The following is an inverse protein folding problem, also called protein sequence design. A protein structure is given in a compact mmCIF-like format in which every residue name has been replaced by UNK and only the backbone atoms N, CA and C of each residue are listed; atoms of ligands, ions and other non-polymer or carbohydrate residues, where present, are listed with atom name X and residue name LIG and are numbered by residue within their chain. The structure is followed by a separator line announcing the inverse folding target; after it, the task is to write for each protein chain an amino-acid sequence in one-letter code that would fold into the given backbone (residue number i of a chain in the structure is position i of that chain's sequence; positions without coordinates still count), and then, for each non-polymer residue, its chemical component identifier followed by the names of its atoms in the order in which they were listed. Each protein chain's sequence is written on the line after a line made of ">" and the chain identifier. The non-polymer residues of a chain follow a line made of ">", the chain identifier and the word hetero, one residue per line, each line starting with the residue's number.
data_IF_424032026951
#
_entry.id   IF_424032026951
#
_cell.length_a   1.000
_cell.length_b   1.000
_cell.length_c   1.000
_cell.angle_alpha   90.00
_cell.angle_beta   90.00
_cell.angle_gamma   90.00
#
_symmetry.space_group_name_H-M   'P 1'
#
loop_
_entity.id
_entity.type
_entity.pdbx_description
1 polymer ?
#
# COMPACT_ATOMS: atom_id res chain seq x y z
N UNK A 1 -12.44 28.23 -15.39
CA UNK A 1 -10.58 28.96 -15.03
C UNK A 1 -10.20 27.20 -14.66
N UNK A 2 -9.21 26.71 -15.87
CA UNK A 2 -9.00 25.56 -15.88
C UNK A 2 -7.62 25.39 -15.07
N UNK A 3 -7.94 24.56 -13.60
CA UNK A 3 -6.70 24.54 -12.82
C UNK A 3 -6.01 23.09 -13.43
N UNK A 4 -4.81 23.51 -13.96
CA UNK A 4 -3.89 22.02 -14.56
C UNK A 4 -3.93 20.93 -13.12
N UNK A 5 -4.72 19.71 -13.24
CA UNK A 5 -4.39 18.87 -12.43
C UNK A 5 -2.86 18.01 -13.25
N UNK A 6 -1.46 18.38 -12.49
CA UNK A 6 -0.30 18.03 -12.42
C UNK A 6 0.30 18.15 -10.95
N UNK A 7 -0.35 17.18 -10.23
CA UNK A 7 0.49 16.96 -9.30
C UNK A 7 0.30 15.37 -9.03
N UNK A 8 1.18 15.09 -9.19
CA UNK A 8 1.88 13.40 -9.18
C UNK A 8 1.87 12.80 -7.68
N UNK A 9 0.82 12.29 -7.18
CA UNK A 9 0.89 11.23 -5.37
C UNK A 9 1.60 10.53 -5.79
N UNK A 10 2.92 10.90 -5.20
CA UNK A 10 3.70 10.09 -4.79
C UNK A 10 3.24 9.22 -3.85
N UNK A 11 3.42 8.12 -3.55
CA UNK A 11 2.93 7.41 -2.28
C UNK A 11 3.83 6.78 -2.07
N UNK A 12 4.44 8.06 -0.91
CA UNK A 12 5.52 7.51 -0.08
C UNK A 12 5.23 6.51 0.79
N UNK A 13 5.67 5.39 0.33
CA UNK A 13 6.21 4.41 1.43
C UNK A 13 7.29 4.92 2.30
N UNK A 14 6.66 4.52 3.63
CA UNK A 14 7.58 5.17 4.80
C UNK A 14 8.98 4.75 4.63
N UNK A 15 10.22 5.07 4.24
CA UNK A 15 11.53 4.97 5.32
C UNK A 15 11.58 5.91 6.43
N UNK A 16 11.04 5.62 7.41
CA UNK A 16 11.33 5.89 8.69
C UNK A 16 12.92 6.16 9.24
N UNK A 17 13.64 6.91 8.79
CA UNK A 17 15.16 7.03 9.37
C UNK A 17 14.89 7.30 10.74
N UNK A 18 15.14 6.64 11.83
CA UNK A 18 15.50 6.81 12.72
C UNK A 18 16.53 7.63 13.73
N UNK A 19 16.99 8.73 13.66
CA UNK A 19 18.50 9.12 13.91
C UNK A 19 18.11 9.02 15.86
N UNK A 20 19.30 8.04 15.62
CA UNK A 20 20.22 7.66 17.93
C UNK A 20 20.80 9.02 18.07
N UNK A 21 20.51 9.31 19.76
CA UNK A 21 21.25 10.18 19.85
C UNK A 21 20.38 11.16 20.82
N UNK A 22 20.75 11.05 21.88
CA UNK A 22 21.63 10.56 22.99
C UNK A 22 21.00 11.10 24.68
N UNK A 23 21.32 10.29 25.40
CA UNK A 23 20.96 10.02 27.29
C UNK A 23 21.64 11.09 27.45
N UNK A 24 20.63 11.17 29.05
CA UNK A 24 21.65 11.63 30.34
C UNK A 24 20.04 11.71 31.47
N UNK A 25 20.29 10.36 32.27
CA UNK A 25 20.23 10.50 33.90
C UNK A 25 18.74 11.55 34.38
N UNK A 26 18.34 10.55 35.35
CA UNK A 26 18.21 9.15 36.10
C UNK A 26 17.31 9.33 37.59
N UNK A 27 16.77 8.78 37.75
CA UNK A 27 16.07 8.21 39.37
C UNK A 27 15.26 7.04 39.14
N UNK A 28 15.30 6.05 40.29
CA UNK A 28 15.19 4.88 40.63
C UNK A 28 13.61 4.97 41.22
N UNK A 29 12.76 4.33 40.76
CA UNK A 29 11.87 3.72 41.84
C UNK A 29 11.42 2.34 40.82
N UNK A 30 11.38 1.04 41.90
CA UNK A 30 10.75 0.38 42.16
C UNK A 30 9.57 -0.47 41.05
N UNK A 31 9.72 -1.97 40.63
CA UNK A 31 9.68 -2.64 39.71
C UNK A 31 8.01 -3.16 40.24
N UNK A 32 7.45 -3.88 39.51
CA UNK A 32 6.84 -5.44 39.79
C UNK A 32 7.01 -5.98 38.27
N UNK A 33 7.68 -7.27 38.69
CA UNK A 33 7.85 -8.22 37.40
C UNK A 33 7.51 -7.38 35.89
N UNK A 34 8.42 -7.33 35.12
CA UNK A 34 9.08 -7.60 33.78
C UNK A 34 9.28 -8.61 33.73
N UNK A 35 8.25 -9.59 32.65
CA UNK A 35 8.06 -10.65 31.98
C UNK A 35 8.84 -10.44 30.80
N UNK A 36 10.13 -9.99 30.95
CA UNK A 36 11.24 -9.66 29.68
C UNK A 36 11.20 -11.10 28.94
N UNK A 37 10.37 -11.25 27.76
CA UNK A 37 10.32 -11.86 26.64
C UNK A 37 11.88 -11.92 26.56
N UNK A 38 12.04 -12.77 25.61
CA UNK A 38 13.84 -12.83 25.53
C UNK A 38 13.72 -11.64 24.05
N UNK A 39 14.49 -10.89 23.87
CA UNK A 39 14.97 -10.06 22.71
C UNK A 39 15.85 -11.13 21.77
N UNK A 40 14.72 -12.02 21.20
CA UNK A 40 15.02 -13.09 20.28
C UNK A 40 15.39 -12.03 19.14
N UNK A 41 16.52 -11.77 18.65
CA UNK A 41 17.07 -11.04 17.77
C UNK A 41 15.94 -11.55 16.08
N UNK A 42 14.86 -10.61 15.85
CA UNK A 42 14.69 -10.33 15.06
C UNK A 42 15.71 -10.52 13.90
N UNK A 43 15.79 -11.29 12.99
CA UNK A 43 17.51 -11.21 12.26
C UNK A 43 16.90 -10.11 11.91
N UNK A 44 18.09 -9.33 11.00
CA UNK A 44 18.40 -8.26 10.39
C UNK A 44 17.33 -8.21 9.57
N UNK A 45 16.28 -7.02 9.95
CA UNK A 45 14.83 -7.33 8.57
C UNK A 45 15.60 -7.42 7.55
N UNK A 46 15.78 -7.94 6.45
CA UNK A 46 16.30 -8.44 5.06
C UNK A 46 16.10 -6.90 4.55
N UNK A 47 16.62 -6.07 4.40
CA UNK A 47 16.59 -4.96 3.55
C UNK A 47 16.43 -5.46 1.87
N UNK A 48 16.23 -6.33 1.40
CA UNK A 48 16.66 -6.80 -0.10
C UNK A 48 15.32 -7.03 -0.64
N UNK A 49 13.79 -7.33 0.05
CA UNK A 49 12.33 -6.85 -0.44
C UNK A 49 12.15 -5.52 -0.69
N UNK A 50 13.07 -4.13 0.63
CA UNK A 50 12.87 -2.84 0.36
C UNK A 50 13.36 -1.91 -0.93
N UNK A 51 14.65 -3.23 -1.07
CA UNK A 51 15.32 -2.91 -2.09
C UNK A 51 14.81 -3.57 -3.81
N UNK A 52 13.89 -4.00 -3.81
CA UNK A 52 13.41 -4.83 -5.18
C UNK A 52 11.93 -3.54 -5.08
N UNK A 53 11.44 -3.14 -4.11
CA UNK A 53 10.14 -2.01 -4.40
C UNK A 53 10.96 -0.27 -4.28
N UNK A 54 12.26 -0.42 -4.02
CA UNK A 54 12.82 0.70 -4.47
C UNK A 54 12.92 1.23 -6.09
N UNK A 55 13.33 -0.36 -6.57
CA UNK A 55 14.23 -0.78 -8.06
C UNK A 55 12.82 -0.22 -8.82
N UNK A 56 11.81 -1.22 -8.37
CA UNK A 56 10.30 -1.20 -8.79
C UNK A 56 9.76 0.58 -9.24
N UNK A 57 9.77 1.05 -8.03
CA UNK A 57 9.36 2.42 -7.82
C UNK A 57 10.13 3.10 -9.07
N UNK A 58 12.00 3.04 -8.93
CA UNK A 58 12.49 3.50 -10.16
C UNK A 58 12.28 3.67 -11.46
N UNK A 59 12.09 1.86 -11.70
CA UNK A 59 11.35 1.09 -13.20
C UNK A 59 10.04 2.25 -13.32
N UNK A 60 8.85 2.52 -12.32
CA UNK A 60 8.02 2.77 -12.95
C UNK A 60 7.66 4.49 -13.02
N UNK A 61 8.56 4.80 -12.16
CA UNK A 61 8.85 6.50 -12.49
C UNK A 61 9.32 6.83 -14.43
N UNK A 62 10.28 5.73 -15.01
CA UNK A 62 10.65 5.46 -15.56
C UNK A 62 9.95 4.52 -17.05
N UNK A 63 8.50 4.51 -16.63
CA UNK A 63 7.62 3.58 -17.27
C UNK A 63 8.16 2.07 -17.95
N UNK A 64 9.24 1.56 -17.21
CA UNK A 64 9.88 0.46 -17.27
C UNK A 64 8.86 -0.64 -16.81
N UNK A 65 7.74 -0.71 -17.23
CA UNK A 65 6.95 -1.61 -16.14
C UNK A 65 7.58 -3.10 -16.33
N UNK A 66 7.75 -3.18 -17.31
CA UNK A 66 8.15 -5.09 -17.37
C UNK A 66 9.28 -5.30 -16.17
N UNK A 67 10.12 -4.03 -16.24
CA UNK A 67 11.46 -4.58 -15.37
C UNK A 67 10.47 -4.13 -13.47
N UNK A 68 9.69 -3.18 -13.78
CA UNK A 68 9.34 -3.39 -12.61
C UNK A 68 8.15 -4.61 -12.27
N UNK A 69 7.71 -5.10 -12.82
CA UNK A 69 7.43 -6.32 -12.30
C UNK A 69 7.89 -7.15 -11.86
N UNK A 70 9.07 -7.48 -12.61
CA UNK A 70 9.82 -8.23 -12.50
C UNK A 70 10.31 -8.36 -10.94
N UNK A 71 10.70 -6.49 -10.56
CA UNK A 71 11.22 -6.59 -9.22
C UNK A 71 10.31 -7.01 -8.22
N UNK A 72 9.13 -6.41 -8.27
CA UNK A 72 7.92 -6.75 -7.36
C UNK A 72 7.88 -8.10 -6.98
N UNK A 73 8.01 -9.23 -8.60
CA UNK A 73 8.14 -10.74 -8.18
C UNK A 73 9.08 -11.14 -7.60
N UNK A 74 10.33 -10.38 -7.51
CA UNK A 74 11.51 -10.76 -6.64
C UNK A 74 10.69 -10.06 -5.25
N UNK A 75 10.61 -9.02 -4.80
CA UNK A 75 10.28 -8.86 -3.59
C UNK A 75 9.07 -9.66 -2.80
N UNK A 76 8.05 -10.45 -3.63
CA UNK A 76 7.48 -11.52 -3.34
C UNK A 76 7.74 -12.21 -3.19
N UNK A 77 8.62 -12.88 -3.70
CA UNK A 77 9.78 -14.39 -2.76
C UNK A 77 10.01 -14.56 -1.84
N UNK A 78 10.49 -12.98 -1.33
CA UNK A 78 11.18 -13.25 -0.21
C UNK A 78 10.01 -12.56 1.25
N UNK A 79 8.77 -11.73 0.67
CA UNK A 79 7.67 -11.59 1.28
C UNK A 79 6.54 -11.91 0.60
N UNK A 80 6.19 -13.34 0.25
CA UNK A 80 4.65 -14.14 0.16
C UNK A 80 3.77 -13.16 0.65
N UNK A 81 3.48 -13.08 2.11
CA UNK A 81 2.57 -12.37 2.44
C UNK A 81 2.40 -11.11 2.37
N UNK A 82 2.56 -10.71 2.19
CA UNK A 82 2.72 -8.64 1.74
C UNK A 82 1.89 -8.37 0.59
N UNK A 83 0.84 -7.91 0.95
CA UNK A 83 -0.54 -7.16 0.42
C UNK A 83 -0.27 -6.35 -0.77
N UNK A 84 0.73 -5.41 -0.43
CA UNK A 84 0.81 -4.45 -1.00
C UNK A 84 1.32 -4.49 -2.73
N UNK A 85 2.87 -5.55 -1.93
CA UNK A 85 3.42 -5.93 -3.16
C UNK A 85 2.59 -6.54 -4.25
N UNK A 86 1.55 -7.19 -3.80
CA UNK A 86 0.87 -7.95 -4.85
C UNK A 86 -0.44 -6.89 -5.43
N UNK A 87 -1.03 -6.07 -4.44
CA UNK A 87 -1.42 -5.52 -5.00
C UNK A 87 -1.27 -4.66 -6.24
N UNK A 88 0.42 -3.89 -6.40
CA UNK A 88 1.60 -3.09 -6.75
C UNK A 88 1.18 -4.41 -8.13
N UNK A 89 1.55 -5.65 -8.31
CA UNK A 89 1.50 -6.83 -9.11
C UNK A 89 0.52 -6.70 -10.21
N UNK A 90 -0.58 -6.70 -9.34
CA UNK A 90 -1.69 -6.91 -10.17
C UNK A 90 -2.01 -5.42 -10.79
N UNK A 91 -1.66 -3.95 -10.67
CA UNK A 91 -1.79 -2.89 -11.54
C UNK A 91 -0.54 -3.19 -12.70
N UNK A 92 0.92 -3.34 -12.18
CA UNK A 92 1.39 -3.57 -13.73
C UNK A 92 0.99 -5.00 -14.23
N UNK A 93 0.91 -5.92 -14.02
CA UNK A 93 0.12 -6.57 -14.87
C UNK A 93 -1.16 -6.07 -15.74
N UNK A 94 -1.48 -5.59 -15.03
CA UNK A 94 -2.90 -4.90 -16.26
C UNK A 94 -2.40 -3.91 -16.79
N UNK A 95 -1.53 -2.77 -16.57
CA UNK A 95 -0.67 -2.14 -17.33
C UNK A 95 -0.15 -2.86 -18.78
N UNK A 96 0.58 -3.64 -18.27
CA UNK A 96 1.14 -4.32 -19.08
C UNK A 96 -0.05 -5.38 -20.15
N UNK A 97 -1.20 -5.31 -20.19
CA UNK A 97 -2.04 -5.70 -21.15
C UNK A 97 -2.79 -7.19 -20.68
N UNK A 98 -2.35 -7.24 -19.61
CA UNK A 98 -3.07 -8.72 -19.11
C UNK A 98 -4.77 -8.70 -18.61
N UNK A 99 -5.66 -9.58 -19.41
CA UNK A 99 -7.02 -9.30 -19.46
C UNK A 99 -7.85 -8.57 -18.35
N UNK A 100 -8.56 -7.99 -18.50
CA UNK A 100 -9.71 -7.40 -17.47
C UNK A 100 -9.84 -8.46 -16.51
N UNK A 101 -10.09 -9.74 -16.90
CA UNK A 101 -10.83 -10.72 -16.34
C UNK A 101 -9.90 -11.15 -15.20
N UNK A 102 -8.59 -11.18 -15.65
CA UNK A 102 -7.67 -11.88 -14.76
C UNK A 102 -7.00 -10.78 -14.07
N UNK A 103 -6.62 -9.68 -14.40
CA UNK A 103 -7.02 -8.30 -13.40
C UNK A 103 -7.68 -8.36 -12.64
N UNK A 104 -9.03 -8.21 -12.58
CA UNK A 104 -10.19 -8.56 -11.76
C UNK A 104 -9.99 -9.50 -10.46
N UNK A 105 -9.66 -10.93 -11.02
CA UNK A 105 -9.24 -11.55 -10.06
C UNK A 105 -8.23 -11.42 -9.20
N UNK A 106 -7.30 -10.79 -10.00
CA UNK A 106 -5.56 -10.68 -9.22
C UNK A 106 -6.20 -9.69 -7.97
N UNK A 107 -7.26 -8.26 -8.06
CA UNK A 107 -8.05 -7.36 -7.04
C UNK A 107 -8.85 -8.38 -6.03
N UNK A 108 -9.50 -9.05 -6.84
CA UNK A 108 -10.11 -9.76 -5.47
C UNK A 108 -8.95 -10.72 -4.62
N UNK A 109 -8.76 -11.26 -4.90
CA UNK A 109 -7.24 -11.99 -4.00
C UNK A 109 -6.69 -11.04 -3.32
N UNK A 110 -6.40 -9.78 -3.50
CA UNK A 110 -5.85 -8.86 -2.21
C UNK A 110 -6.37 -8.04 -1.53
N UNK A 111 -8.38 -8.10 -2.26
CA UNK A 111 -8.96 -8.02 -0.76
C UNK A 111 -9.28 -8.81 -0.33
N UNK A 112 -9.43 -10.62 -0.62
CA UNK A 112 -9.76 -11.59 0.37
C UNK A 112 -8.44 -11.51 1.54
N UNK A 113 -7.15 -11.80 1.10
CA UNK A 113 -6.16 -11.03 2.24
C UNK A 113 -5.90 -10.13 3.15
N UNK A 114 -6.56 -9.14 2.48
CA UNK A 114 -6.68 -8.15 3.54
C UNK A 114 -7.66 -7.60 3.80
N UNK A 115 -8.99 -8.75 3.67
CA UNK A 115 -9.95 -8.75 5.09
C UNK A 115 -10.05 -9.97 5.13
N UNK A 116 -8.46 -10.71 5.54
CA UNK A 116 -8.34 -11.79 6.86
C UNK A 116 -8.67 -11.46 7.79
N UNK A 117 -9.54 -11.86 8.70
CA UNK A 117 -10.04 -11.46 9.78
C UNK A 117 -11.26 -10.50 9.89
N UNK A 118 -12.30 -9.98 9.27
CA UNK A 118 -13.23 -9.61 9.25
C UNK A 118 -13.88 -8.02 8.10
N UNK A 119 -14.80 -8.16 7.42
CA UNK A 119 -15.08 -7.07 6.07
C UNK A 119 -14.66 -5.68 6.83
N UNK A 120 -14.48 -4.95 8.01
CA UNK A 120 -14.07 -4.07 8.63
C UNK A 120 -12.50 -3.73 8.53
N UNK A 121 -11.96 -4.26 8.01
CA UNK A 121 -10.54 -4.83 8.05
C UNK A 121 -10.58 -4.13 6.25
N UNK A 122 -11.25 -4.21 5.59
CA UNK A 122 -11.15 -4.05 4.67
C UNK A 122 -11.67 -2.23 4.31
N UNK A 123 -12.56 -1.92 5.16
CA UNK A 123 -13.06 -0.61 5.22
C UNK A 123 -12.42 0.28 5.77
N UNK A 124 -11.35 -0.03 6.79
CA UNK A 124 -9.70 1.44 7.29
C UNK A 124 -8.62 0.36 6.38
N UNK A 125 -8.64 0.10 5.28
CA UNK A 125 -7.84 -0.02 4.43
C UNK A 125 -7.52 0.37 2.99
N UNK A 126 -7.60 1.23 2.32
CA UNK A 126 -7.28 2.48 1.35
C UNK A 126 -7.12 1.61 -0.14
N UNK A 127 -5.62 0.70 0.35
CA UNK A 127 -5.38 -0.35 -0.75
C UNK A 127 -6.10 -1.60 -0.87
N UNK A 128 -7.14 -1.74 0.33
CA UNK A 128 -8.37 -2.94 0.40
C UNK A 128 -9.11 -1.99 -0.63
N UNK A 129 -9.71 -0.99 0.00
CA UNK A 129 -11.15 -0.23 -1.07
C UNK A 129 -10.86 -0.20 -2.56
N UNK A 130 -9.45 0.49 -2.90
CA UNK A 130 -8.72 0.66 -4.34
C UNK A 130 -9.10 -1.08 -4.79
N UNK A 131 -8.62 -1.79 -4.04
CA UNK A 131 -8.33 -3.13 -4.90
C UNK A 131 -10.01 -3.57 -5.02
N UNK A 132 -10.68 -3.86 -4.50
CA UNK A 132 -11.97 -4.11 -4.29
C UNK A 132 -12.93 -3.22 -5.53
N UNK A 133 -13.11 -1.78 -5.37
CA UNK A 133 -13.04 -0.89 -6.55
C UNK A 133 -12.38 -1.44 -8.12
N UNK A 134 -10.83 -1.80 -7.93
CA UNK A 134 -10.78 -2.24 -9.53
C UNK A 134 -10.91 -3.86 -9.71
N UNK A 135 -11.51 -4.42 -8.28
CA UNK A 135 -11.82 -5.72 -8.50
C UNK A 135 -13.69 -5.66 -9.12
N UNK A 136 -14.49 -4.50 -9.07
CA UNK A 136 -15.67 -3.96 -9.43
C UNK A 136 -16.52 -5.41 -8.38
N UNK A 137 -16.06 -5.19 -7.17
CA UNK A 137 -17.08 -6.18 -6.12
C UNK A 137 -17.82 -5.67 -6.23
N UNK A 138 -19.22 -6.40 -5.38
CA UNK A 138 -20.52 -6.23 -5.27
C UNK A 138 -20.43 -4.75 -4.42
N UNK A 139 -19.67 -5.23 -3.28
CA UNK A 139 -19.53 -4.31 -1.87
C UNK A 139 -18.70 -3.15 -2.01
N UNK A 140 -17.71 -2.95 -3.52
CA UNK A 140 -16.93 -1.85 -3.70
C UNK A 140 -17.07 -0.59 -3.19
N UNK A 141 -18.33 -0.05 -3.74
CA UNK A 141 -19.11 1.23 -3.46
C UNK A 141 -19.16 1.63 -1.93
N UNK A 142 -19.82 0.02 -1.56
CA UNK A 142 -19.83 0.74 -0.21
C UNK A 142 -19.29 0.71 0.98
N UNK A 143 -17.86 -0.48 0.69
CA UNK A 143 -16.78 -0.01 1.74
C UNK A 143 -16.06 1.20 1.35
N UNK A 144 -16.11 2.07 -0.04
CA UNK A 144 -15.69 3.52 -0.42
C UNK A 144 -16.22 4.35 0.27
N UNK A 145 -17.50 4.02 0.50
CA UNK A 145 -18.21 4.85 1.43
C UNK A 145 -18.12 5.19 2.78
N UNK A 146 -17.72 4.43 3.29
CA UNK A 146 -17.81 3.99 4.86
C UNK A 146 -16.18 4.44 4.96
N UNK A 147 -14.73 4.23 4.36
CA UNK A 147 -13.63 4.47 4.26
C UNK A 147 -13.94 6.21 4.20
N UNK A 148 -14.50 6.81 2.88
CA UNK A 148 -14.30 8.17 2.83
C UNK A 148 -15.12 8.89 4.35
N UNK A 149 -15.89 8.06 4.95
CA UNK A 149 -16.89 8.48 6.32
C UNK A 149 -15.55 8.59 7.52
N UNK A 150 -14.71 7.56 7.37
CA UNK A 150 -14.02 7.71 8.80
C UNK A 150 -13.92 8.96 9.39
N UNK A 151 -13.54 9.12 10.57
CA UNK A 151 -12.52 10.28 11.33
C UNK A 151 -11.00 10.14 10.71
N UNK A 152 -11.33 11.80 9.96
CA UNK A 152 -9.24 11.99 9.67
C UNK A 152 -9.65 13.28 9.76
N UNK A 153 -7.93 13.79 9.70
CA UNK A 153 -7.60 15.52 9.74
C UNK A 153 -8.39 15.71 8.45
N UNK A 154 -8.27 17.25 8.01
CA UNK A 154 -8.83 17.74 6.79
C UNK A 154 -7.99 17.44 5.71
N UNK A 155 -6.39 17.32 5.62
CA UNK A 155 -5.49 16.98 4.55
C UNK A 155 -5.86 15.36 4.58
N UNK A 156 -5.86 14.53 5.53
CA UNK A 156 -6.36 13.27 5.24
C UNK A 156 -7.10 12.84 4.30
N UNK A 157 -8.22 13.10 4.94
CA UNK A 157 -9.91 13.39 4.51
C UNK A 157 -9.89 14.04 3.02
N UNK A 158 -9.42 15.12 2.39
CA UNK A 158 -8.60 15.59 0.91
C UNK A 158 -8.39 14.55 0.40
N UNK A 159 -7.16 13.62 0.63
CA UNK A 159 -6.19 12.73 0.26
C UNK A 159 -7.46 11.88 -0.07
N UNK A 160 -7.62 11.57 0.79
CA UNK A 160 -8.50 10.30 0.44
C UNK A 160 -9.77 10.31 -0.44
N UNK A 161 -10.34 11.42 -0.89
CA UNK A 161 -11.43 11.91 -1.96
C UNK A 161 -10.93 12.34 -3.09
N UNK A 162 -9.45 12.70 -2.70
CA UNK A 162 -8.69 12.90 -3.81
C UNK A 162 -8.52 11.80 -4.89
N UNK A 163 -8.46 10.59 -3.88
CA UNK A 163 -7.81 9.28 -4.71
C UNK A 163 -9.11 8.49 -4.84
N UNK A 164 -10.14 8.84 -4.11
CA UNK A 164 -11.48 7.65 -4.19
C UNK A 164 -12.51 8.02 -4.62
N UNK A 165 -13.05 9.44 -5.09
CA UNK A 165 -14.23 9.94 -4.85
C UNK A 165 -14.18 10.41 -7.08
N UNK A 166 -15.64 10.16 -7.12
CA UNK A 166 -15.35 9.40 -8.92
C UNK A 166 -14.92 8.88 -9.11
N UNK A 167 -13.98 7.72 -8.06
CA UNK A 167 -13.30 6.59 -8.95
C UNK A 167 -13.62 6.19 -10.14
N UNK A 168 -12.50 6.36 -10.84
CA UNK A 168 -12.29 5.68 -12.33
C UNK A 168 -11.03 4.86 -12.38
N UNK A 169 -11.13 3.77 -13.05
CA UNK A 169 -10.39 2.58 -13.73
C UNK A 169 -9.29 3.24 -14.08
N UNK A 170 -9.17 3.69 -15.01
CA UNK A 170 -8.04 4.19 -15.99
C UNK A 170 -7.95 5.36 -15.01
N UNK A 171 -8.41 6.09 -14.87
CA UNK A 171 -7.70 8.08 -13.91
C UNK A 171 -6.97 7.33 -12.66
N UNK A 172 -7.49 5.90 -12.32
CA UNK A 172 -6.76 5.73 -11.35
C UNK A 172 -5.20 4.82 -11.21
N UNK A 173 -5.32 4.00 -12.26
CA UNK A 173 -4.26 3.48 -13.10
C UNK A 173 -2.92 4.15 -13.54
N UNK A 174 -3.41 5.30 -14.25
CA UNK A 174 -2.86 6.20 -14.73
C UNK A 174 -2.08 7.31 -13.36
N UNK A 175 -2.73 7.37 -12.43
CA UNK A 175 -2.43 8.46 -11.26
C UNK A 175 -1.04 7.40 -10.77
N UNK A 176 -0.85 5.89 -10.55
CA UNK A 176 0.02 5.27 -10.31
C UNK A 176 1.08 5.14 -11.29
N UNK A 177 0.65 4.70 -12.44
CA UNK A 177 1.73 4.24 -13.82
C UNK A 177 1.23 5.09 -14.49
N UNK A 178 2.18 5.84 -14.60
CA UNK A 178 1.49 7.36 -15.97
C UNK A 178 2.11 6.77 -17.14
N UNK A 179 1.57 6.74 -18.38
CA UNK A 179 1.47 6.72 -19.73
C UNK A 179 2.71 7.58 -20.30
#
# INVERSE_FOLDING_TARGET
>A
MIMNKAGGLVLLLGCLIGTAGTAENGDETLAPEQFSAPNEGLPQASQAPAIFVSEANTHIQSQQFQQALADIEAALTLAPGNSEYRFLRCLLKERLGEPLSLAKTCYTQVVDQLSQGGDNLCETNINCVAADLMAEASQAERRKQRFLALPASAVESEMRHYVLDGFDRDEYLNTILPQ
#
